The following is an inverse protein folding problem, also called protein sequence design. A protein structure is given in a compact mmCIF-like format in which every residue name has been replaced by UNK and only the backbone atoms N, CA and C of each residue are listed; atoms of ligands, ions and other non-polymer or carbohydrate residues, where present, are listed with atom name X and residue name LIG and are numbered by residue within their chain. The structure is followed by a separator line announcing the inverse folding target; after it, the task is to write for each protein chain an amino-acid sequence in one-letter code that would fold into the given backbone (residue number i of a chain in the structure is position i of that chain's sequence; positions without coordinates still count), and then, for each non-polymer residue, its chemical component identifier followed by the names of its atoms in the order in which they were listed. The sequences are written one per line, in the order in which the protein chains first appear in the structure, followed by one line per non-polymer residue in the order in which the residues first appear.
data_IF_083924376431
#
_entry.id   IF_083924376431
#
_cell.length_a   1.000
_cell.length_b   1.000
_cell.length_c   1.000
_cell.angle_alpha   90.00
_cell.angle_beta   90.00
_cell.angle_gamma   90.00
#
_symmetry.space_group_name_H-M   'P 1'
#
loop_
_entity.id
_entity.type
_entity.pdbx_description
1 polymer ?
#
# COMPACT_ATOMS: atom_id res chain seq x y z
N UNK A 1 -9.04 -0.21 -21.83
CA UNK A 1 -9.60 1.10 -21.56
C UNK A 1 -9.00 1.06 -20.51
N UNK A 2 -8.52 2.64 -20.15
CA UNK A 2 -8.29 3.46 -18.99
C UNK A 2 -9.51 4.20 -18.11
N UNK A 3 -9.87 3.50 -17.33
CA UNK A 3 -10.95 3.25 -16.54
C UNK A 3 -10.43 5.39 -15.83
N UNK A 4 -12.01 6.06 -16.72
CA UNK A 4 -11.79 7.41 -16.00
C UNK A 4 -11.79 6.99 -14.71
N UNK A 5 -10.77 8.15 -13.97
CA UNK A 5 -10.82 8.01 -12.56
C UNK A 5 -12.03 9.07 -12.25
N UNK A 6 -13.14 7.99 -11.44
CA UNK A 6 -14.55 8.44 -11.17
C UNK A 6 -14.04 9.26 -9.98
N UNK A 7 -14.45 10.75 -9.82
CA UNK A 7 -14.30 11.53 -8.93
C UNK A 7 -14.50 10.88 -7.03
N UNK A 8 -13.71 10.80 -6.54
CA UNK A 8 -14.50 10.01 -5.38
C UNK A 8 -14.99 11.08 -4.87
N UNK A 9 -16.37 10.67 -4.50
CA UNK A 9 -17.65 11.03 -3.97
C UNK A 9 -17.20 12.17 -2.83
N UNK A 10 -18.09 13.50 -2.48
CA UNK A 10 -17.68 13.84 -1.44
C UNK A 10 -19.02 13.79 -0.62
N UNK A 11 -18.97 13.91 0.58
CA UNK A 11 -19.81 13.81 1.26
C UNK A 11 -19.94 14.83 3.04
N UNK A 12 -20.91 15.96 3.02
CA UNK A 12 -20.82 16.17 3.84
C UNK A 12 -20.79 15.61 5.87
N UNK A 13 -20.42 16.31 6.09
CA UNK A 13 -19.76 15.31 8.00
C UNK A 13 -21.16 15.20 8.84
N UNK A 14 -22.29 16.10 8.50
CA UNK A 14 -23.47 16.44 8.88
C UNK A 14 -24.10 14.96 8.46
N UNK A 15 -23.82 14.37 7.27
CA UNK A 15 -24.79 13.28 5.91
C UNK A 15 -24.11 12.33 6.45
N UNK A 16 -22.88 12.28 6.62
CA UNK A 16 -21.69 10.91 6.93
C UNK A 16 -22.06 10.48 8.52
N UNK A 17 -22.30 11.30 9.04
CA UNK A 17 -22.72 11.12 10.52
C UNK A 17 -24.14 10.54 10.75
N UNK A 18 -25.33 10.48 9.34
CA UNK A 18 -26.56 9.84 10.07
C UNK A 18 -25.98 8.39 9.11
N UNK A 19 -25.23 8.56 8.20
CA UNK A 19 -25.05 7.43 7.25
C UNK A 19 -24.04 6.62 7.67
N UNK A 20 -22.90 6.39 8.56
CA UNK A 20 -21.27 5.95 8.94
C UNK A 20 -21.34 4.89 8.03
N UNK A 21 -22.18 3.30 8.65
CA UNK A 21 -22.16 2.12 8.61
C UNK A 21 -22.50 1.98 7.36
N UNK A 22 -23.11 2.74 6.01
CA UNK A 22 -23.24 2.43 4.69
C UNK A 22 -21.38 3.03 3.61
N UNK A 23 -21.04 3.73 4.50
CA UNK A 23 -19.66 4.48 3.84
C UNK A 23 -18.51 4.01 4.23
N UNK A 24 -18.92 3.14 5.18
CA UNK A 24 -17.67 2.27 6.12
C UNK A 24 -17.92 0.77 4.91
N UNK A 25 -19.21 0.44 4.79
CA UNK A 25 -19.42 -0.74 3.68
C UNK A 25 -18.77 -0.51 2.92
N UNK A 26 -19.20 0.36 2.01
CA UNK A 26 -18.75 0.80 0.76
C UNK A 26 -17.04 1.24 0.51
N UNK A 27 -16.12 1.53 1.53
CA UNK A 27 -14.84 1.82 1.99
C UNK A 27 -14.54 0.32 1.92
N UNK A 28 -14.91 -0.64 2.62
CA UNK A 28 -14.19 -2.19 3.09
C UNK A 28 -14.82 -2.87 1.37
N UNK A 29 -15.43 -3.04 1.22
CA UNK A 29 -16.23 -3.69 0.13
C UNK A 29 -16.43 -3.58 -0.93
N UNK A 30 -16.69 -2.22 -1.96
CA UNK A 30 -16.48 -1.42 -2.97
C UNK A 30 -14.91 -1.16 -3.44
N UNK A 31 -14.19 -1.04 -2.11
CA UNK A 31 -12.89 -0.20 -2.31
C UNK A 31 -12.73 1.57 -2.72
N UNK A 32 -13.77 2.11 -2.21
CA UNK A 32 -14.13 2.96 -2.54
C UNK A 32 -13.63 4.35 -1.54
N UNK A 33 -13.07 5.32 -2.06
CA UNK A 33 -12.89 6.34 -0.90
C UNK A 33 -14.04 7.63 -1.02
N UNK A 34 -14.59 7.95 -0.09
CA UNK A 34 -15.33 9.40 0.57
C UNK A 34 -14.64 10.50 0.95
N UNK A 35 -14.86 11.53 0.41
CA UNK A 35 -14.07 12.47 0.98
C UNK A 35 -15.27 13.41 1.75
N UNK A 36 -14.84 13.52 3.14
CA UNK A 36 -15.33 14.26 4.13
C UNK A 36 -15.27 15.61 4.01
N UNK A 37 -16.31 16.74 3.86
CA UNK A 37 -16.24 17.76 3.53
C UNK A 37 -17.15 18.76 5.04
N UNK A 38 -16.35 19.90 5.44
CA UNK A 38 -16.70 20.90 6.21
C UNK A 38 -17.17 22.10 5.38
N UNK A 39 -18.02 22.50 5.59
CA UNK A 39 -18.58 23.88 4.19
C UNK A 39 -17.68 23.78 3.36
N UNK A 40 -18.40 22.91 2.81
CA UNK A 40 -17.79 22.68 0.93
C UNK A 40 -16.23 22.53 1.26
N UNK A 41 -15.28 22.02 2.18
CA UNK A 41 -14.18 22.00 2.03
C UNK A 41 -13.93 20.63 2.10
N UNK A 42 -12.96 19.79 1.68
CA UNK A 42 -12.58 18.46 2.28
C UNK A 42 -11.51 18.37 3.49
N UNK A 43 -11.95 17.66 4.44
CA UNK A 43 -11.00 18.04 5.89
C UNK A 43 -10.71 16.40 6.40
N UNK A 44 -11.34 15.17 5.61
CA UNK A 44 -11.07 14.21 5.74
C UNK A 44 -11.31 13.85 4.64
N UNK A 45 -10.97 11.57 4.99
CA UNK A 45 -11.30 10.79 3.79
C UNK A 45 -11.81 9.44 4.47
N UNK A 46 -12.61 8.70 4.21
CA UNK A 46 -12.46 7.40 4.76
C UNK A 46 -12.28 6.76 3.22
N UNK A 47 -11.59 5.95 3.67
CA UNK A 47 -10.57 5.16 2.33
C UNK A 47 -10.83 3.50 3.00
N UNK A 48 -10.35 2.44 1.94
CA UNK A 48 -10.59 0.86 2.63
C UNK A 48 -9.19 1.24 3.23
N UNK A 49 -9.11 -0.10 4.41
CA UNK A 49 -7.99 -0.37 4.75
C UNK A 49 -6.77 -0.98 4.26
N UNK A 50 -7.08 -1.59 3.03
CA UNK A 50 -5.95 -2.16 2.52
C UNK A 50 -5.48 -0.82 1.82
N UNK A 51 -5.92 0.03 1.31
CA UNK A 51 -5.71 1.19 0.66
C UNK A 51 -4.37 1.84 1.29
N UNK A 52 -5.21 2.21 2.29
CA UNK A 52 -4.43 2.94 3.20
C UNK A 52 -3.09 2.27 3.59
N UNK A 53 -2.98 1.34 4.21
CA UNK A 53 -1.95 0.25 4.48
C UNK A 53 -0.93 0.51 2.88
N UNK A 54 -1.57 0.65 1.52
CA UNK A 54 -0.48 0.41 0.95
C UNK A 54 -0.15 1.85 0.41
N UNK A 55 -1.12 3.11 0.87
CA UNK A 55 -0.35 3.92 0.79
C UNK A 55 1.23 4.70 1.64
N UNK A 56 0.48 4.05 2.81
CA UNK A 56 1.80 4.08 4.04
C UNK A 56 3.09 3.28 3.66
N UNK A 57 2.70 2.33 3.05
CA UNK A 57 4.05 1.43 2.36
C UNK A 57 5.13 2.07 1.39
N UNK A 58 4.09 2.56 0.79
CA UNK A 58 4.98 3.79 -0.64
C UNK A 58 5.09 4.48 0.12
N UNK A 59 4.77 5.34 1.46
CA UNK A 59 5.80 6.09 1.93
C UNK A 59 7.27 5.97 2.30
N UNK A 60 6.37 4.69 3.14
CA UNK A 60 8.34 3.81 3.87
C UNK A 60 9.21 3.37 2.71
N UNK A 61 8.85 3.10 1.43
CA UNK A 61 9.64 2.82 0.20
C UNK A 61 10.24 3.81 -0.07
N UNK A 62 9.47 5.33 -0.15
CA UNK A 62 10.15 6.57 -0.89
C UNK A 62 10.95 6.94 -0.28
N UNK A 63 10.82 7.02 1.61
CA UNK A 63 11.45 7.17 2.38
C UNK A 63 12.93 7.00 2.47
N UNK A 64 12.86 5.34 2.25
CA UNK A 64 14.41 4.70 2.20
C UNK A 64 15.09 4.73 0.92
N UNK A 65 13.85 5.15 0.04
CA UNK A 65 15.13 5.25 -1.53
C UNK A 65 15.42 6.37 -1.51
N UNK A 66 14.92 7.80 -0.90
CA UNK A 66 15.33 8.95 -0.15
C UNK A 66 16.87 8.70 0.29
N UNK A 67 16.67 7.97 1.67
CA UNK A 67 17.61 7.93 2.56
C UNK A 67 19.52 6.69 1.76
N UNK A 68 18.57 6.19 0.60
CA UNK A 68 19.72 5.26 -0.03
C UNK A 68 20.51 6.63 -1.01
N UNK A 69 19.93 7.16 -1.69
CA UNK A 69 20.28 8.58 -2.65
C UNK A 69 20.98 9.25 -1.89
N UNK A 70 20.57 9.75 0.02
CA UNK A 70 21.64 10.49 0.47
C UNK A 70 22.80 10.02 0.49
N UNK A 71 22.68 8.88 1.53
CA UNK A 71 23.94 7.85 1.24
C UNK A 71 24.78 7.74 0.64
N UNK A 72 24.62 7.12 -1.00
CA UNK A 72 25.28 7.20 -1.84
C UNK A 72 25.95 8.80 -2.24
N UNK A 73 24.94 9.79 -2.24
CA UNK A 73 25.71 10.66 -2.78
C UNK A 73 26.94 11.25 -2.09
N UNK A 74 26.96 10.73 -1.00
CA UNK A 74 28.14 11.09 -0.06
C UNK A 74 29.52 10.44 -0.17
N UNK A 75 28.91 8.91 -0.52
CA UNK A 75 30.04 8.69 -1.20
C UNK A 75 30.72 8.56 -2.83
N UNK A 76 30.17 9.33 -3.34
CA UNK A 76 30.35 9.65 -4.87
C UNK A 76 31.81 10.00 -5.08
N UNK A 77 32.43 10.58 -4.48
CA UNK A 77 33.68 11.31 -4.80
C UNK A 77 34.33 10.34 -3.99
N UNK A 78 34.09 9.16 -3.19
CA UNK A 78 35.18 8.95 -2.63
C UNK A 78 35.71 7.11 -3.47
N UNK A 79 36.90 6.49 -2.99
CA UNK A 79 37.74 5.91 -3.29
C UNK A 79 36.83 4.63 -3.95
N UNK A 80 37.06 3.59 -5.04
CA UNK A 80 36.41 2.49 -5.03
C UNK A 80 35.94 1.46 -3.99
N UNK A 81 37.09 1.30 -2.93
CA UNK A 81 36.60 0.39 -2.41
C UNK A 81 35.51 0.78 -1.54
N UNK A 82 35.62 1.91 -1.05
CA UNK A 82 34.78 2.97 -0.34
C UNK A 82 33.31 2.61 -0.77
N UNK A 83 33.19 2.54 -2.30
CA UNK A 83 31.86 3.10 -3.17
C UNK A 83 31.34 1.44 -2.87
N UNK A 84 32.07 0.47 -3.29
CA UNK A 84 31.83 -0.90 -3.14
C UNK A 84 31.15 -1.45 -1.88
N UNK A 85 31.85 -0.94 -0.72
CA UNK A 85 31.36 -1.33 0.60
C UNK A 85 29.92 -0.88 1.21
N UNK A 86 29.87 0.94 0.34
CA UNK A 86 28.50 1.26 0.28
C UNK A 86 27.47 0.20 -0.32
N UNK A 87 27.82 0.44 -1.24
CA UNK A 87 26.59 -0.46 -2.27
C UNK A 87 26.45 -2.31 -1.49
N UNK A 88 27.28 -2.64 -1.01
CA UNK A 88 27.51 -3.61 -0.06
C UNK A 88 26.35 -3.98 1.27
N UNK A 89 25.92 -2.30 1.42
CA UNK A 89 25.25 -1.97 2.73
C UNK A 89 24.07 -1.94 2.12
N UNK A 90 24.10 -0.81 1.12
CA UNK A 90 22.70 -0.61 0.69
C UNK A 90 21.79 -2.01 0.15
N UNK A 91 22.64 -2.60 -0.75
CA UNK A 91 22.22 -4.12 -1.32
C UNK A 91 21.55 -4.75 0.29
N UNK A 92 22.15 -5.17 0.72
CA UNK A 92 21.75 -5.98 1.97
C UNK A 92 20.74 -5.05 2.98
N UNK A 93 20.18 -3.68 2.63
CA UNK A 93 19.43 -2.84 3.43
C UNK A 93 18.00 -2.87 2.77
N UNK A 94 18.06 -3.38 1.38
CA UNK A 94 16.80 -3.48 0.68
C UNK A 94 16.28 -5.26 0.72
N UNK A 95 17.51 -6.27 0.77
CA UNK A 95 17.38 -7.75 0.73
C UNK A 95 16.31 -7.46 2.42
N UNK A 96 16.78 -7.33 3.23
CA UNK A 96 16.56 -7.15 4.80
C UNK A 96 15.01 -6.38 4.49
N UNK A 97 14.97 -5.02 3.87
CA UNK A 97 13.83 -4.84 3.39
C UNK A 97 12.18 -5.53 3.12
N UNK A 98 13.12 -6.23 1.91
CA UNK A 98 11.71 -7.63 1.30
C UNK A 98 11.19 -8.37 1.80
N UNK A 99 12.13 -8.77 2.27
CA UNK A 99 12.40 -10.34 3.39
C UNK A 99 11.48 -10.00 4.39
N UNK A 100 11.29 -8.74 5.49
CA UNK A 100 10.18 -8.13 5.94
C UNK A 100 8.99 -8.40 5.41
N UNK A 101 8.90 -7.76 4.72
CA UNK A 101 7.78 -7.19 3.36
C UNK A 101 6.66 -8.67 3.11
N UNK A 102 7.74 -9.39 2.80
CA UNK A 102 6.93 -10.92 2.54
C UNK A 102 6.61 -11.57 3.49
N UNK A 103 7.27 -11.59 4.56
CA UNK A 103 7.12 -12.44 5.75
C UNK A 103 5.78 -11.29 6.55
N UNK A 104 5.16 -9.98 6.35
CA UNK A 104 3.97 -9.23 6.58
C UNK A 104 3.12 -9.69 5.90
N UNK A 105 3.11 -10.35 4.15
CA UNK A 105 2.52 -10.61 3.22
C UNK A 105 2.14 -12.34 3.61
N UNK A 106 2.81 -13.09 3.94
CA UNK A 106 2.65 -14.21 4.34
C UNK A 106 1.82 -14.45 5.53
N UNK A 107 1.61 -13.29 6.75
CA UNK A 107 1.06 -13.34 8.32
C UNK A 107 -0.40 -12.73 7.80
N UNK A 108 -0.71 -11.72 6.65
CA UNK A 108 -1.44 -11.53 6.13
C UNK A 108 -2.51 -12.49 5.48
N UNK A 109 -1.79 -13.26 4.65
CA UNK A 109 -2.38 -14.41 4.04
C UNK A 109 -2.80 -15.44 5.59
N UNK A 110 -2.18 -15.79 5.95
CA UNK A 110 -2.79 -16.57 7.15
C UNK A 110 -3.64 -16.31 8.01
N UNK A 111 -3.71 -14.92 8.39
CA UNK A 111 -4.61 -14.67 9.26
C UNK A 111 -6.27 -14.14 8.45
N UNK A 112 -6.20 -13.48 7.01
CA UNK A 112 -7.42 -14.34 5.99
C UNK A 112 -7.61 -15.80 5.51
N UNK A 113 -6.87 -16.61 5.74
CA UNK A 113 -7.47 -17.91 6.25
C UNK A 113 -7.81 -18.33 7.05
N UNK A 114 -7.29 -17.96 8.05
CA UNK A 114 -8.21 -18.46 9.46
C UNK A 114 -9.36 -17.80 9.67
N UNK A 115 -9.38 -16.46 8.93
CA UNK A 115 -11.08 -15.84 9.04
C UNK A 115 -11.88 -16.24 8.03
N UNK A 116 -11.78 -17.23 7.44
CA UNK A 116 -11.84 -18.22 6.39
C UNK A 116 -11.99 -18.03 4.68
N UNK A 117 -11.08 -17.43 4.35
CA UNK A 117 -10.82 -17.29 3.13
C UNK A 117 -9.93 -18.72 2.77
N UNK A 118 -10.85 -18.90 1.33
CA UNK A 118 -10.52 -20.11 0.74
C UNK A 118 -9.07 -19.92 -0.15
N UNK A 119 -8.00 -21.08 0.32
CA UNK A 119 -7.11 -20.77 -0.68
C UNK A 119 -7.46 -21.46 -2.33
N UNK A 120 -6.98 -21.01 -2.91
CA UNK A 120 -7.05 -21.30 -4.56
C UNK A 120 -6.02 -22.47 -4.59
N UNK A 121 -6.84 -23.50 -5.69
CA UNK A 121 -5.86 -24.13 -6.21
C UNK A 121 -5.03 -24.02 -7.20
N UNK A 122 -3.82 -24.55 -7.17
CA UNK A 122 -3.15 -24.58 -8.99
C UNK A 122 -3.38 -24.68 -9.72
N UNK A 123 -4.05 -25.64 -9.74
CA UNK A 123 -4.92 -26.42 -10.71
C UNK A 123 -6.29 -25.50 -11.09
N UNK A 124 -6.86 -25.25 -10.23
CA UNK A 124 -7.87 -23.88 -11.09
C UNK A 124 -7.27 -22.71 -11.14
N UNK A 125 -6.31 -21.97 -11.14
CA UNK A 125 -5.71 -21.13 -11.53
C UNK A 125 -5.07 -21.37 -12.71
N UNK A 126 -4.87 -22.60 -12.98
CA UNK A 126 -3.80 -22.80 -14.29
C UNK A 126 -4.85 -23.10 -15.46
N UNK A 127 -6.39 -23.99 -15.11
CA UNK A 127 -7.80 -23.73 -15.91
C UNK A 127 -8.06 -22.29 -16.41
N UNK A 128 -8.36 -21.60 -15.38
CA UNK A 128 -8.84 -19.80 -15.57
C UNK A 128 -7.49 -19.03 -16.46
N UNK A 129 -6.05 -19.44 -16.56
CA UNK A 129 -5.67 -19.03 -17.14
C UNK A 129 -5.79 -19.46 -18.81
N UNK A 130 -5.63 -20.76 -18.97
CA UNK A 130 -5.68 -21.18 -20.21
C UNK A 130 -7.17 -21.33 -21.14
N UNK A 131 -8.20 -20.37 -20.62
CA UNK A 131 -9.80 -19.97 -21.30
C UNK A 131 -9.86 -19.17 -21.23
#
# INVERSE_FOLDING_TARGET
MAAAAEVPPELAISDARDRLADVVNKATYAGSVTYLTRRGRRVAAIVPLARAAADEAKVREAAVAAACRELWSSVQDADQATKERVRQVIDRLIETAEDAADGASVEAAEAEREAGARSVSWESLRDELDS
#
